data_IF_105917222897
#
_entry.id   IF_105917222897
#
_cell.length_a   1.000
_cell.length_b   1.000
_cell.length_c   1.000
_cell.angle_alpha   90.00
_cell.angle_beta   90.00
_cell.angle_gamma   90.00
#
_symmetry.space_group_name_H-M   'P 1'
#
loop_
_entity.id
_entity.type
_entity.pdbx_description
1 polymer ?
#
# COMPACT_ATOMS: atom_id res chain seq x y z
N UNK A 1 29.17 28.23 -13.07
CA UNK A 1 28.91 26.32 -12.47
C UNK A 1 30.23 26.22 -11.35
N UNK A 2 29.62 25.83 -10.49
CA UNK A 2 30.67 25.20 -9.42
C UNK A 2 31.81 24.59 -9.85
N UNK A 3 32.60 24.74 -10.42
CA UNK A 3 34.38 23.34 -11.28
C UNK A 3 34.26 22.94 -10.08
N UNK A 4 35.13 21.65 -9.97
CA UNK A 4 35.58 21.09 -9.40
C UNK A 4 37.26 21.65 -8.90
N UNK A 5 37.69 21.83 -8.65
CA UNK A 5 39.43 22.37 -8.45
C UNK A 5 39.88 21.01 -8.85
N UNK A 6 41.25 21.27 -9.86
CA UNK A 6 42.23 20.00 -9.48
C UNK A 6 42.24 18.75 -8.19
N UNK A 7 42.40 19.72 -7.00
CA UNK A 7 42.65 18.99 -6.06
C UNK A 7 41.41 18.20 -5.82
N UNK A 8 40.23 18.53 -5.89
CA UNK A 8 38.83 17.99 -5.84
C UNK A 8 38.82 16.28 -6.69
N UNK A 9 39.54 16.85 -7.66
CA UNK A 9 39.60 15.58 -8.71
C UNK A 9 40.46 14.63 -8.23
N UNK A 10 41.95 15.06 -7.72
CA UNK A 10 42.69 14.29 -6.96
C UNK A 10 42.52 13.49 -6.13
N UNK A 11 42.00 14.13 -4.93
CA UNK A 11 41.22 13.78 -3.44
C UNK A 11 40.45 12.70 -3.68
N UNK A 12 38.93 12.65 -4.67
CA UNK A 12 38.29 12.09 -5.65
C UNK A 12 38.67 10.25 -6.01
N UNK A 13 39.46 10.73 -6.72
CA UNK A 13 40.43 9.72 -7.38
C UNK A 13 41.26 8.46 -6.49
N UNK A 14 41.62 9.45 -5.59
CA UNK A 14 42.62 8.66 -4.80
C UNK A 14 41.57 8.00 -3.57
N UNK A 15 40.64 8.12 -2.97
CA UNK A 15 39.15 8.01 -2.20
C UNK A 15 38.92 6.53 -3.43
N UNK A 16 38.38 6.70 -4.73
CA UNK A 16 38.04 5.33 -5.15
C UNK A 16 39.28 4.53 -5.30
N UNK A 17 40.30 4.70 -5.58
CA UNK A 17 41.31 3.63 -5.72
C UNK A 17 41.66 2.54 -4.65
N UNK A 18 40.93 3.37 -3.23
CA UNK A 18 40.79 3.12 -2.05
C UNK A 18 39.59 2.19 -1.70
N UNK A 19 38.70 2.53 -2.64
CA UNK A 19 37.49 1.89 -2.09
C UNK A 19 36.68 2.76 -1.45
N UNK A 20 37.22 3.67 -0.56
CA UNK A 20 36.42 4.36 -0.04
C UNK A 20 35.13 5.05 -0.02
N UNK A 21 33.77 5.37 0.49
CA UNK A 21 32.62 6.17 -0.15
C UNK A 21 32.94 7.66 -0.37
N UNK A 22 32.79 8.28 -1.27
CA UNK A 22 32.48 9.80 -1.76
C UNK A 22 31.86 10.36 -0.87
N UNK A 23 32.36 11.25 -0.27
CA UNK A 23 31.99 12.35 0.83
C UNK A 23 30.53 13.23 0.33
N UNK A 24 29.68 13.78 1.29
CA UNK A 24 28.15 14.05 0.23
C UNK A 24 28.80 15.55 -0.07
N UNK A 25 29.73 16.27 0.63
CA UNK A 25 29.80 17.35 0.01
C UNK A 25 30.40 17.69 -1.18
N UNK A 26 30.10 16.52 -1.81
CA UNK A 26 30.64 16.74 -3.92
C UNK A 26 29.27 16.10 -4.47
N UNK A 27 28.17 15.99 -3.70
CA UNK A 27 27.22 15.16 -4.23
C UNK A 27 26.61 16.22 -5.83
N UNK A 28 26.29 17.41 -4.78
CA UNK A 28 25.69 18.15 -5.50
C UNK A 28 26.61 19.32 -7.00
N UNK A 29 27.81 18.79 -6.91
CA UNK A 29 29.12 19.29 -7.33
C UNK A 29 29.13 18.53 -8.38
N UNK A 30 28.94 16.88 -8.18
CA UNK A 30 29.42 15.77 -8.91
C UNK A 30 28.52 15.71 -9.90
N UNK A 31 26.70 15.58 -9.20
CA UNK A 31 25.82 15.56 -9.77
C UNK A 31 24.73 16.60 -9.84
N UNK A 32 24.93 18.03 -10.78
CA UNK A 32 24.57 19.10 -10.40
C UNK A 32 23.09 18.88 -11.17
N UNK A 33 22.23 19.22 -10.35
CA UNK A 33 20.26 18.61 -10.47
C UNK A 33 19.83 19.93 -10.62
N UNK A 34 18.91 19.20 -12.24
CA UNK A 34 18.87 20.92 -13.21
C UNK A 34 17.23 20.67 -12.40
N UNK A 35 16.49 20.17 -11.56
CA UNK A 35 15.46 20.10 -11.05
C UNK A 35 15.09 19.66 -9.20
N UNK A 36 14.74 20.74 -8.66
CA UNK A 36 14.50 20.06 -7.77
C UNK A 36 13.45 19.40 -7.03
N UNK A 37 13.23 18.46 -7.20
CA UNK A 37 12.10 17.07 -6.87
C UNK A 37 11.89 17.73 -5.11
N UNK A 38 11.29 17.72 -4.30
CA UNK A 38 11.33 17.07 -2.56
C UNK A 38 10.93 15.83 -2.73
N UNK A 39 11.90 14.82 -2.05
CA UNK A 39 11.67 13.43 -2.14
C UNK A 39 11.79 13.54 -0.25
N UNK A 40 10.93 12.64 0.25
CA UNK A 40 11.18 12.26 1.56
C UNK A 40 11.42 11.23 2.00
N UNK A 41 12.73 10.89 2.55
CA UNK A 41 13.18 9.74 2.38
C UNK A 41 13.67 9.12 3.89
N UNK A 42 13.40 7.93 4.16
CA UNK A 42 13.42 7.51 5.48
C UNK A 42 13.94 6.37 5.67
N UNK A 43 14.40 5.57 6.68
CA UNK A 43 15.31 4.25 7.07
C UNK A 43 13.96 3.54 6.71
N UNK A 44 14.35 2.48 6.10
CA UNK A 44 13.15 1.05 5.52
C UNK A 44 11.71 1.18 5.11
N UNK A 45 11.95 3.18 3.88
CA UNK A 45 10.93 3.44 3.28
C UNK A 45 11.06 2.20 2.00
N UNK A 46 10.61 1.12 1.51
CA UNK A 46 10.41 0.95 0.51
C UNK A 46 10.35 1.67 -0.49
N UNK A 47 10.80 1.56 -2.07
CA UNK A 47 10.29 2.14 -3.47
C UNK A 47 9.42 1.54 -4.09
N UNK A 48 8.76 2.51 -4.54
CA UNK A 48 7.38 2.25 -5.10
C UNK A 48 7.27 1.41 -6.09
N UNK A 49 8.21 0.86 -6.96
CA UNK A 49 8.90 0.28 -7.80
C UNK A 49 8.89 -1.37 -7.35
N UNK A 50 9.32 -0.92 -6.17
CA UNK A 50 9.68 -2.96 -5.22
C UNK A 50 8.64 -3.19 -5.08
N UNK A 51 7.37 -2.84 -4.49
CA UNK A 51 6.05 -2.54 -3.81
C UNK A 51 5.40 -3.53 -5.17
N UNK A 52 5.45 -2.51 -6.37
CA UNK A 52 5.02 -3.11 -7.34
C UNK A 52 5.10 -4.72 -8.07
N UNK A 53 6.73 -4.41 -7.37
CA UNK A 53 7.18 -5.97 -8.48
C UNK A 53 6.81 -7.08 -7.07
N UNK A 54 6.35 -6.51 -6.11
CA UNK A 54 6.20 -7.69 -5.06
C UNK A 54 7.06 -8.00 -4.12
N UNK A 55 8.56 -7.36 -4.01
CA UNK A 55 9.55 -7.66 -3.25
C UNK A 55 9.60 -7.55 -1.92
N UNK A 56 8.24 -6.50 -1.84
CA UNK A 56 8.02 -6.65 -0.11
C UNK A 56 7.50 -8.00 0.61
N UNK A 57 7.39 -9.28 -0.28
CA UNK A 57 6.78 -10.54 -0.18
C UNK A 57 5.17 -10.37 -0.22
N UNK A 58 4.55 -9.55 -0.79
CA UNK A 58 3.44 -9.61 -0.48
C UNK A 58 2.58 -9.88 -1.98
N UNK A 59 1.95 -11.19 -2.06
CA UNK A 59 1.69 -11.15 -3.58
C UNK A 59 -0.01 -11.49 -3.54
N UNK A 60 -0.73 -10.49 -4.53
CA UNK A 60 -1.98 -10.41 -4.85
C UNK A 60 -2.55 -12.36 -4.58
N UNK A 61 -3.61 -12.48 -4.39
CA UNK A 61 -4.37 -13.45 -4.06
C UNK A 61 -6.13 -13.43 -4.36
N UNK A 62 -6.54 -14.46 -4.78
CA UNK A 62 -7.65 -14.41 -5.26
C UNK A 62 -8.91 -14.52 -4.74
N UNK A 63 -9.83 -13.36 -4.71
CA UNK A 63 -10.70 -13.42 -3.49
C UNK A 63 -11.77 -14.67 -3.31
N UNK A 64 -12.24 -14.97 -1.70
CA UNK A 64 -13.22 -16.42 -1.15
C UNK A 64 -14.52 -15.43 -1.33
N UNK A 65 -15.43 -16.14 -1.66
CA UNK A 65 -16.96 -15.23 -1.25
C UNK A 65 -17.32 -15.96 -0.10
N UNK A 66 -17.32 -15.75 0.91
CA UNK A 66 -17.80 -16.41 2.26
C UNK A 66 -19.18 -16.06 2.62
N UNK A 67 -19.78 -15.59 2.28
CA UNK A 67 -20.94 -15.21 2.77
C UNK A 67 -22.05 -13.73 1.78
N UNK A 68 -22.98 -14.59 1.35
CA UNK A 68 -24.01 -13.63 0.49
C UNK A 68 -24.58 -12.67 1.25
N UNK A 69 -25.44 -11.60 1.75
CA UNK A 69 -26.58 -11.19 2.27
C UNK A 69 -27.45 -10.75 1.43
N UNK A 70 -29.28 -10.82 1.37
CA UNK A 70 -30.14 -10.56 0.40
C UNK A 70 -29.94 -11.08 -0.67
N UNK A 71 -29.66 -12.51 -1.28
CA UNK A 71 -29.76 -12.83 -2.60
C UNK A 71 -31.30 -13.45 -2.43
N UNK A 72 -31.84 -13.57 -1.70
CA UNK A 72 -33.41 -14.50 -2.25
C UNK A 72 -34.40 -13.32 -2.27
N UNK A 73 -34.27 -12.53 -1.55
CA UNK A 73 -35.15 -11.32 -1.90
C UNK A 73 -35.18 -10.36 -2.75
N UNK A 74 -34.16 -10.36 -3.83
CA UNK A 74 -33.84 -9.42 -4.83
C UNK A 74 -32.57 -10.50 -5.77
N UNK A 75 -33.22 -11.14 -6.90
CA UNK A 75 -32.01 -11.25 -7.65
C UNK A 75 -31.34 -10.33 -7.98
N UNK A 76 -29.87 -9.92 -7.62
CA UNK A 76 -29.64 -9.30 -8.22
C UNK A 76 -28.54 -9.15 -9.87
N UNK A 77 -29.33 -8.52 -10.14
CA UNK A 77 -28.76 -8.18 -11.93
C UNK A 77 -27.50 -8.13 -12.11
N UNK A 78 -26.59 -8.23 -13.15
CA UNK A 78 -25.44 -8.10 -13.29
C UNK A 78 -24.73 -6.56 -13.06
N UNK A 79 -25.89 -5.68 -13.43
CA UNK A 79 -25.67 -3.87 -13.48
C UNK A 79 -25.84 -3.40 -12.26
N UNK A 80 -26.35 -3.91 -10.97
CA UNK A 80 -26.81 -3.25 -10.07
C UNK A 80 -25.64 -3.11 -8.89
N UNK A 81 -25.79 -2.13 -7.82
CA UNK A 81 -24.41 -1.88 -6.88
C UNK A 81 -24.59 -2.82 -6.05
N UNK A 82 -23.33 -3.15 -5.83
CA UNK A 82 -22.70 -4.37 -4.76
C UNK A 82 -22.12 -3.55 -3.41
N UNK A 83 -21.77 -3.58 -2.02
CA UNK A 83 -21.30 -3.70 -1.13
C UNK A 83 -20.66 -4.86 -1.27
N UNK A 84 -19.21 -4.65 -0.91
CA UNK A 84 -17.99 -5.91 -0.10
C UNK A 84 -17.40 -5.64 1.10
N UNK A 85 -16.80 -6.24 1.58
CA UNK A 85 -16.93 -6.16 2.89
C UNK A 85 -15.53 -7.46 2.96
N UNK A 86 -14.32 -6.87 2.76
CA UNK A 86 -13.30 -8.01 2.91
C UNK A 86 -12.51 -8.03 3.63
N UNK A 87 -12.06 -9.16 4.37
CA UNK A 87 -11.39 -9.55 5.69
C UNK A 87 -10.00 -9.90 4.83
N UNK A 88 -8.91 -9.39 5.34
CA UNK A 88 -7.84 -10.20 5.46
C UNK A 88 -6.83 -8.84 5.27
N UNK A 89 -5.46 -9.32 4.66
CA UNK A 89 -4.43 -7.98 4.67
C UNK A 89 -4.97 -7.09 3.95
N UNK A 90 -4.62 -5.89 4.11
CA UNK A 90 -5.01 -4.81 3.34
C UNK A 90 -4.29 -4.22 2.21
N UNK A 91 -2.81 -4.63 2.42
CA UNK A 91 -1.84 -4.58 1.46
C UNK A 91 -2.21 -5.12 -0.01
N UNK A 92 -2.38 -6.73 1.10
CA UNK A 92 -2.92 -7.85 -0.33
C UNK A 92 -3.90 -7.69 -0.97
N UNK A 93 -5.35 -7.18 -0.56
CA UNK A 93 -6.13 -6.94 -0.99
C UNK A 93 -6.29 -5.88 -2.29
N UNK A 94 -5.17 -4.58 -1.66
CA UNK A 94 -5.25 -3.43 -2.92
C UNK A 94 -4.12 -3.89 -4.04
N UNK A 95 -3.11 -4.71 -3.70
CA UNK A 95 -2.70 -5.51 -4.90
C UNK A 95 -3.50 -6.42 -5.72
N UNK A 96 -4.57 -6.78 -5.46
CA UNK A 96 -5.11 -8.39 -6.11
C UNK A 96 -6.46 -6.96 -6.64
N UNK A 97 -6.78 -5.31 -6.44
CA UNK A 97 -7.10 -4.90 -6.97
C UNK A 97 -6.61 -4.05 -8.01
N UNK A 98 -5.39 -3.70 -7.90
CA UNK A 98 -4.35 -3.21 -8.42
C UNK A 98 -4.19 -4.24 -10.39
N UNK A 99 -4.42 -5.50 -9.64
CA UNK A 99 -3.87 -6.46 -10.27
C UNK A 99 -4.83 -6.35 -11.57
N UNK A 100 -6.09 -6.54 -11.25
CA UNK A 100 -7.80 -6.36 -11.96
C UNK A 100 -8.14 -7.34 -12.60
N UNK A 101 -7.12 -8.76 -12.00
CA UNK A 101 -7.65 -9.88 -12.99
C UNK A 101 -8.60 -10.84 -12.06
N UNK A 102 -9.07 -10.61 -10.78
CA UNK A 102 -10.15 -11.63 -10.74
C UNK A 102 -11.25 -11.01 -10.68
N UNK A 103 -11.99 -12.59 -11.12
CA UNK A 103 -13.55 -12.13 -11.66
C UNK A 103 -14.10 -11.44 -11.05
N UNK A 104 -14.20 -11.44 -9.59
CA UNK A 104 -15.08 -10.38 -8.45
C UNK A 104 -15.20 -8.87 -9.04
N UNK A 105 -13.92 -8.41 -9.07
CA UNK A 105 -13.52 -6.65 -9.14
C UNK A 105 -13.09 -6.67 -10.79
N UNK A 106 -12.73 -7.12 -11.12
CA UNK A 106 -12.03 -7.11 -12.57
C UNK A 106 -13.34 -5.82 -13.08
N UNK A 107 -12.31 -4.76 -13.51
CA UNK A 107 -12.78 -4.23 -14.13
C UNK A 107 -14.13 -3.07 -13.46
N UNK A 108 -14.57 -3.23 -12.24
CA UNK A 108 -15.20 -2.48 -11.13
C UNK A 108 -14.90 -2.06 -10.11
N UNK A 109 -13.48 -1.68 -9.95
CA UNK A 109 -13.03 -1.29 -8.56
C UNK A 109 -12.09 -0.15 -9.31
N UNK A 110 -11.10 -0.07 -10.31
CA UNK A 110 -9.81 0.04 -10.34
C UNK A 110 -10.31 1.44 -11.05
N UNK A 111 -9.58 2.22 -10.71
CA UNK A 111 -10.39 3.35 -11.63
C UNK A 111 -11.65 4.29 -11.53
N UNK A 112 -12.34 3.59 -10.61
CA UNK A 112 -13.81 3.29 -9.91
C UNK A 112 -14.02 4.04 -8.68
N UNK A 113 -12.81 4.37 -7.90
CA UNK A 113 -13.63 4.51 -6.35
C UNK A 113 -13.19 5.86 -6.31
N UNK A 114 -14.02 6.89 -5.95
CA UNK A 114 -14.66 8.08 -5.88
C UNK A 114 -14.33 8.57 -4.11
N UNK A 115 -14.38 7.74 -3.39
CA UNK A 115 -13.71 8.21 -1.80
C UNK A 115 -13.22 7.33 -1.12
N UNK A 116 -11.65 7.16 -0.81
CA UNK A 116 -11.69 6.72 0.22
C UNK A 116 -11.24 7.33 1.75
N UNK A 117 -11.95 6.84 2.94
CA UNK A 117 -12.16 7.27 3.99
C UNK A 117 -11.21 5.95 4.96
N UNK A 118 -9.71 6.34 5.62
CA UNK A 118 -8.92 5.38 6.24
C UNK A 118 -8.63 5.92 7.52
N UNK A 119 -8.80 5.40 8.67
CA UNK A 119 -8.67 5.72 10.18
C UNK A 119 -7.29 4.86 10.95
N UNK A 120 -6.17 4.62 9.86
CA UNK A 120 -5.30 4.41 10.48
C UNK A 120 -4.74 4.26 11.93
N UNK A 121 -3.89 3.51 12.75
CA UNK A 121 -3.87 3.80 13.84
C UNK A 121 -2.46 4.89 13.81
N UNK A 122 -2.39 5.88 15.06
CA UNK A 122 -1.25 7.28 15.33
C UNK A 122 -0.55 6.56 15.64
N UNK A 123 0.98 6.65 15.04
CA UNK A 123 1.81 6.56 15.95
C UNK A 123 2.95 7.35 16.81
N UNK A 124 1.78 7.36 17.81
CA UNK A 124 1.62 8.32 19.47
C UNK A 124 2.33 7.07 20.10
N UNK A 125 4.05 7.20 19.88
CA UNK A 125 4.70 6.08 20.69
C UNK A 125 4.82 6.70 22.45
N UNK A 126 3.82 7.54 22.69
CA UNK A 126 3.88 7.94 24.29
C UNK A 126 2.65 7.84 25.04
N UNK A 127 1.50 7.48 24.66
CA UNK A 127 0.63 7.14 25.23
C UNK A 127 0.42 5.74 25.40
N UNK A 128 0.30 5.16 26.69
CA UNK A 128 0.64 3.92 27.33
C UNK A 128 1.11 2.89 26.42
N UNK A 129 2.03 1.70 27.34
CA UNK A 129 2.19 0.40 26.57
C UNK A 129 0.65 0.22 26.37
N UNK A 130 0.65 -0.67 25.56
CA UNK A 130 -0.51 -1.48 25.06
C UNK A 130 -0.18 -2.83 24.34
N UNK A 131 1.05 -3.86 25.15
CA UNK A 131 1.40 -5.04 24.51
C UNK A 131 -0.37 -5.83 24.32
N UNK A 132 -1.13 -5.78 24.93
CA UNK A 132 -2.37 -6.52 24.52
C UNK A 132 -2.76 -6.50 23.12
N UNK A 133 -2.14 -5.11 22.13
CA UNK A 133 -3.28 -5.20 21.03
C UNK A 133 -2.55 -5.54 19.91
N UNK A 134 -0.82 -5.63 20.20
CA UNK A 134 0.13 -6.39 19.29
C UNK A 134 -0.11 -7.67 19.31
N UNK A 135 -0.19 -8.56 20.05
CA UNK A 135 -0.28 -9.75 20.19
C UNK A 135 -1.57 -10.43 19.70
N UNK A 136 -2.97 -9.51 20.05
CA UNK A 136 -4.27 -9.49 18.81
C UNK A 136 -4.11 -9.63 17.40
N UNK A 137 -3.47 -9.29 16.76
CA UNK A 137 -2.97 -8.59 15.10
C UNK A 137 -2.01 -9.72 14.86
N UNK A 138 -1.20 -10.43 15.56
CA UNK A 138 -0.56 -11.61 15.07
C UNK A 138 -1.55 -13.16 14.99
N UNK A 139 -2.17 -13.19 15.70
CA UNK A 139 -3.07 -14.09 16.03
C UNK A 139 -4.22 -14.18 15.01
N UNK A 140 -4.64 -13.17 14.52
CA UNK A 140 -5.85 -12.96 13.02
C UNK A 140 -4.71 -13.48 11.75
N UNK A 141 -3.34 -13.71 11.52
CA UNK A 141 -2.79 -13.52 10.39
C UNK A 141 -2.73 -14.89 9.83
N UNK A 142 -3.91 -15.62 10.09
CA UNK A 142 -4.67 -16.80 9.16
C UNK A 142 -5.34 -16.93 7.56
N UNK A 143 -4.21 -17.26 6.55
CA UNK A 143 -4.24 -16.89 5.82
C UNK A 143 -5.75 -17.37 4.69
N UNK A 144 -6.09 -15.89 3.79
CA UNK A 144 -6.93 -16.17 3.45
C UNK A 144 -8.30 -14.90 3.19
N UNK A 145 -8.03 -14.38 1.73
CA UNK A 145 -8.90 -13.01 1.89
C UNK A 145 -10.21 -13.77 1.34
N UNK A 146 -11.22 -13.20 2.47
CA UNK A 146 -13.09 -13.88 2.40
C UNK A 146 -13.59 -12.04 2.06
N UNK A 147 -14.61 -12.47 1.11
CA UNK A 147 -15.61 -11.31 0.88
C UNK A 147 -16.95 -11.54 1.17
N UNK A 148 -17.28 -10.43 1.95
CA UNK A 148 -18.69 -10.53 2.30
C UNK A 148 -19.87 -9.75 1.30
N UNK A 149 -20.75 -9.81 0.64
CA UNK A 149 -21.62 -9.05 -0.53
C UNK A 149 -23.11 -9.13 0.63
N UNK A 150 -23.27 -7.80 0.01
CA UNK A 150 -24.88 -7.47 0.73
C UNK A 150 -25.42 -6.35 -0.10
N UNK A 151 -26.33 -5.85 -0.86
CA UNK A 151 -27.06 -5.10 -1.00
C UNK A 151 -27.66 -3.66 -0.62
N UNK A 152 -28.26 -4.24 0.98
CA UNK A 152 -28.32 -3.03 2.00
C UNK A 152 -27.38 -2.34 3.01
N UNK A 153 -27.87 -1.13 4.01
CA UNK A 153 -26.74 -0.35 4.85
C UNK A 153 -26.11 -1.55 5.54
N UNK A 154 -24.96 -1.94 6.18
CA UNK A 154 -24.29 -2.62 7.02
C UNK A 154 -24.03 -1.50 8.06
N UNK A 155 -24.26 -1.72 9.34
CA UNK A 155 -24.05 -1.04 10.10
C UNK A 155 -22.65 -1.31 11.06
N UNK A 156 -21.87 -0.64 10.62
CA UNK A 156 -20.85 -0.63 11.51
C UNK A 156 -20.20 -0.87 12.27
N UNK A 157 -19.56 -2.64 12.88
CA UNK A 157 -19.18 -2.93 14.35
C UNK A 157 -17.51 -3.01 13.88
N UNK A 158 -17.41 -1.80 15.30
CA UNK A 158 -16.28 -1.97 15.70
C UNK A 158 -15.19 -2.50 15.48
N UNK A 159 -14.20 -3.18 14.32
CA UNK A 159 -13.68 -3.61 14.23
C UNK A 159 -12.49 -3.68 12.45
N UNK A 160 -11.40 -3.44 12.41
CA UNK A 160 -10.28 -2.72 11.60
C UNK A 160 -11.02 -3.61 9.74
N UNK A 161 -11.84 -2.80 9.23
CA UNK A 161 -12.67 -3.49 7.98
C UNK A 161 -12.43 -2.24 6.92
N UNK A 162 -11.73 -2.15 5.76
CA UNK A 162 -12.08 -1.12 4.60
C UNK A 162 -13.32 -1.69 3.83
N UNK A 163 -14.78 -0.88 4.31
CA UNK A 163 -15.71 -0.42 3.61
C UNK A 163 -15.80 -0.55 2.16
N UNK A 164 -15.79 -1.00 0.68
CA UNK A 164 -15.60 -0.58 -0.18
C UNK A 164 -17.08 0.14 -0.65
N UNK A 165 -17.34 1.21 -1.00
CA UNK A 165 -18.96 1.62 -2.05
C UNK A 165 -18.32 1.86 -3.06
N UNK A 166 -18.60 1.01 -3.93
CA UNK A 166 -18.43 0.76 -5.76
C UNK A 166 -19.49 1.32 -5.83
N UNK A 167 -18.69 2.49 -6.60
CA UNK A 167 -19.92 3.51 -7.19
C UNK A 167 -20.08 3.35 -9.10
N UNK A 168 -21.09 2.66 -9.42
CA UNK A 168 -22.03 2.91 -10.94
C UNK A 168 -20.63 2.53 -11.88
N UNK A 169 -20.83 0.80 -12.25
CA UNK A 169 -20.67 0.37 -13.07
C UNK A 169 -20.99 1.16 -14.54
#
# INVERSE_FOLDING_TARGET
MASLTEYDIQFLIERLQKGEPIPEDYKYKLFPIKQKEYELVYAGKMRKEDILANEDGVFPVPLQVEKVFNSNEHPVSDNEWRNMIVFGDNLQFLKTVYENKDPLIKDKVKGKVKLIYIDPPLSLTSLLALEPLQQWQKNSAGGGLSVILGSSHFTLCRKGFLLFRIAKI
#
